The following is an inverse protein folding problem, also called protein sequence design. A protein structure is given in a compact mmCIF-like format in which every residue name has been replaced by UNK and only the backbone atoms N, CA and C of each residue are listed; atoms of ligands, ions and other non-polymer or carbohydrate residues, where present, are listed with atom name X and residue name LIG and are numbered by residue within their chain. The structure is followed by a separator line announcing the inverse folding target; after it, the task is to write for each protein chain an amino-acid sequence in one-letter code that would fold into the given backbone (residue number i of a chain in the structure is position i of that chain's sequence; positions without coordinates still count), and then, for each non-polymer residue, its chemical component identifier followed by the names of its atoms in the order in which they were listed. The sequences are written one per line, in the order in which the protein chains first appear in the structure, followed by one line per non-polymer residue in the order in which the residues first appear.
data_IF_372143948697
#
_entry.id   IF_372143948697
#
_cell.length_a   1.000
_cell.length_b   1.000
_cell.length_c   1.000
_cell.angle_alpha   90.00
_cell.angle_beta   90.00
_cell.angle_gamma   90.00
#
_symmetry.space_group_name_H-M   'P 1'
#
loop_
_entity.id
_entity.type
_entity.pdbx_description
1 polymer ?
#
# COMPACT_ATOMS: atom_id res chain seq x y z
N UNK A 1 36.10 33.61 -17.08
CA UNK A 1 35.67 32.80 -16.51
C UNK A 1 34.34 32.69 -15.31
N UNK A 2 33.63 31.76 -16.60
CA UNK A 2 32.31 32.10 -15.26
C UNK A 2 31.34 31.27 -16.03
N UNK A 3 30.96 31.16 -17.07
CA UNK A 3 30.00 29.63 -17.61
C UNK A 3 30.26 28.27 -16.93
N UNK A 4 31.32 27.49 -16.91
CA UNK A 4 31.07 26.30 -16.52
C UNK A 4 31.09 25.95 -15.08
N UNK A 5 31.60 26.94 -14.07
CA UNK A 5 32.04 26.65 -12.78
C UNK A 5 30.24 27.06 -12.18
N UNK A 6 29.57 27.55 -12.42
CA UNK A 6 27.67 28.11 -12.44
C UNK A 6 26.96 27.08 -12.86
N UNK A 7 27.48 26.47 -13.78
CA UNK A 7 26.63 24.87 -14.46
C UNK A 7 26.71 23.53 -13.68
N UNK A 8 28.07 23.72 -13.10
CA UNK A 8 28.61 22.42 -12.31
C UNK A 8 27.90 22.83 -10.88
N UNK A 9 27.74 24.21 -10.35
CA UNK A 9 27.23 23.82 -8.90
C UNK A 9 25.68 23.88 -9.22
N UNK A 10 24.75 23.73 -10.33
CA UNK A 10 23.22 23.43 -10.45
C UNK A 10 23.35 22.37 -10.29
N UNK A 11 24.31 21.84 -11.28
CA UNK A 11 23.88 20.21 -11.32
C UNK A 11 24.44 19.55 -10.03
N UNK A 12 25.01 19.99 -9.21
CA UNK A 12 25.64 19.22 -6.97
C UNK A 12 24.05 19.71 -6.93
N UNK A 13 23.03 20.62 -7.11
CA UNK A 13 22.43 20.86 -6.31
C UNK A 13 20.93 20.07 -6.44
N UNK A 14 20.97 19.67 -7.34
CA UNK A 14 19.54 18.45 -7.95
C UNK A 14 19.48 17.22 -7.06
N UNK A 15 20.08 16.41 -6.51
CA UNK A 15 19.73 15.63 -5.79
C UNK A 15 19.55 15.88 -4.11
N UNK A 16 18.99 17.38 -3.73
CA UNK A 16 18.59 17.33 -2.68
C UNK A 16 17.29 17.94 -2.13
N UNK A 17 16.54 17.92 -3.60
CA UNK A 17 15.07 18.48 -3.58
C UNK A 17 14.09 17.43 -4.11
N UNK A 18 14.49 15.89 -3.71
CA UNK A 18 14.08 14.68 -3.47
C UNK A 18 13.17 14.99 -2.28
N UNK A 19 11.73 15.57 -1.81
CA UNK A 19 10.90 15.62 -1.02
C UNK A 19 10.12 14.51 -1.44
N UNK A 20 10.30 13.32 -0.87
CA UNK A 20 9.66 12.39 -1.11
C UNK A 20 8.40 12.83 -0.19
N UNK A 21 6.77 12.61 -0.24
CA UNK A 21 5.78 13.22 1.05
C UNK A 21 5.82 11.96 1.55
N UNK A 22 6.00 11.39 2.26
CA UNK A 22 5.66 10.27 3.30
C UNK A 22 4.63 11.13 3.98
N UNK A 23 3.34 9.43 4.41
CA UNK A 23 2.28 9.90 5.77
C UNK A 23 3.04 9.92 6.99
N UNK A 24 2.80 11.20 7.07
CA UNK A 24 3.17 11.62 8.62
C UNK A 24 1.97 10.54 9.45
N UNK A 25 2.47 9.93 10.53
CA UNK A 25 1.44 9.26 11.57
C UNK A 25 0.08 8.56 11.39
N UNK A 26 0.51 7.53 10.61
CA UNK A 26 -0.62 6.98 9.58
C UNK A 26 -1.52 6.20 10.77
N UNK A 27 -2.76 6.94 10.94
CA UNK A 27 -3.56 6.40 11.58
C UNK A 27 -4.99 5.64 10.78
N UNK A 28 -4.75 3.80 10.61
CA UNK A 28 -5.14 2.81 9.87
C UNK A 28 -6.84 2.71 11.15
N UNK A 29 -7.79 2.78 9.97
CA UNK A 29 -9.46 1.74 10.34
C UNK A 29 -9.39 0.76 9.70
N UNK A 30 -9.09 -0.92 9.91
CA UNK A 30 -9.52 -1.66 9.09
C UNK A 30 -10.87 -2.43 9.49
N UNK A 31 -11.53 -2.81 8.30
CA UNK A 31 -12.37 -3.53 8.39
C UNK A 31 -12.19 -4.42 7.54
N UNK A 32 -12.49 -5.92 7.45
CA UNK A 32 -12.15 -7.03 6.20
C UNK A 32 -13.85 -7.72 6.36
N UNK A 33 -13.74 -7.92 5.06
CA UNK A 33 -15.16 -8.68 4.85
C UNK A 33 -14.96 -9.93 4.06
N UNK A 34 -15.34 -10.75 4.77
CA UNK A 34 -15.09 -12.32 4.03
C UNK A 34 -16.00 -12.44 3.82
N UNK A 35 -16.28 -12.93 2.46
CA UNK A 35 -17.76 -13.84 1.88
C UNK A 35 -17.48 -15.36 1.40
N UNK A 36 -18.23 -15.87 1.74
CA UNK A 36 -18.07 -17.64 2.58
C UNK A 36 -19.39 -17.69 1.50
N UNK A 37 -19.50 -18.37 0.07
CA UNK A 37 -19.90 -18.67 -0.89
C UNK A 37 -20.20 -20.33 -0.07
N UNK A 38 -21.79 -20.24 0.08
CA UNK A 38 -22.22 -21.82 0.62
C UNK A 38 -22.46 -22.95 0.00
N UNK A 39 -22.03 -22.14 -1.68
CA UNK A 39 -22.95 -22.82 -2.70
C UNK A 39 -21.83 -23.37 -3.57
N UNK A 40 -20.63 -22.89 -3.90
CA UNK A 40 -19.36 -22.90 -4.14
C UNK A 40 -17.97 -23.16 -3.67
N UNK A 41 -17.89 -24.02 -2.90
CA UNK A 41 -16.92 -24.95 -2.21
C UNK A 41 -15.28 -24.81 -2.78
N UNK A 42 -15.26 -23.65 -4.01
CA UNK A 42 -13.75 -23.58 -4.75
C UNK A 42 -12.71 -21.88 -4.37
N UNK A 43 -13.76 -20.80 -4.03
CA UNK A 43 -12.54 -19.98 -3.75
C UNK A 43 -13.50 -18.46 -2.61
N UNK A 44 -12.65 -18.26 -1.81
CA UNK A 44 -12.94 -16.88 -0.49
C UNK A 44 -12.15 -15.91 -1.00
N UNK A 45 -12.88 -15.23 -1.47
CA UNK A 45 -12.82 -13.53 -1.77
C UNK A 45 -12.42 -12.53 0.05
N UNK A 46 -11.43 -12.33 -0.13
CA UNK A 46 -11.42 -11.68 1.40
C UNK A 46 -11.15 -10.02 0.82
N UNK A 47 -11.91 -9.56 1.13
CA UNK A 47 -12.25 -7.58 0.87
C UNK A 47 -11.96 -6.88 2.22
N UNK A 48 -10.45 -6.80 2.27
CA UNK A 48 -9.71 -5.44 3.03
C UNK A 48 -10.17 -3.86 2.71
N UNK A 49 -11.12 -3.68 3.85
CA UNK A 49 -11.08 -2.46 3.30
C UNK A 49 -10.68 -1.47 4.73
N UNK A 50 -9.99 -0.40 4.33
CA UNK A 50 -8.76 0.70 5.18
C UNK A 50 -9.21 1.79 5.29
N UNK A 51 -9.14 2.92 6.08
CA UNK A 51 -8.98 3.98 6.10
C UNK A 51 -7.75 4.53 6.48
N UNK A 52 -6.87 5.61 5.61
CA UNK A 52 -5.72 6.20 6.32
C UNK A 52 -6.10 7.46 6.51
N UNK A 53 -5.47 8.15 7.40
CA UNK A 53 -5.77 9.84 7.68
C UNK A 53 -4.24 10.04 7.67
N UNK A 54 -3.91 10.80 7.44
CA UNK A 54 -2.24 12.05 7.43
C UNK A 54 -2.67 13.04 7.85
N UNK A 55 -1.07 13.14 8.89
CA UNK A 55 -1.38 14.42 9.54
C UNK A 55 -1.22 15.56 8.64
N UNK A 56 -0.09 15.42 7.36
CA UNK A 56 -0.09 16.21 6.33
C UNK A 56 -1.15 16.69 5.48
N UNK A 57 -2.15 16.03 5.32
CA UNK A 57 -3.19 15.98 4.33
C UNK A 57 -2.83 15.03 3.23
N UNK A 58 -1.86 14.26 3.35
CA UNK A 58 -1.56 13.45 1.88
C UNK A 58 -2.89 12.81 1.67
N UNK A 59 -3.28 12.94 0.27
CA UNK A 59 -4.22 11.63 -0.49
C UNK A 59 -3.92 11.10 -1.90
N UNK A 60 -4.12 9.95 -2.24
CA UNK A 60 -4.16 9.59 -3.28
C UNK A 60 -2.83 9.04 -3.25
N UNK A 61 -2.60 8.34 -2.29
CA UNK A 61 -1.06 7.43 -1.47
C UNK A 61 -1.63 6.08 -2.26
N UNK A 62 -0.46 5.93 -3.51
CA UNK A 62 -0.39 4.15 -3.81
C UNK A 62 -0.39 3.50 -2.95
N UNK A 63 -0.88 2.49 -2.37
CA UNK A 63 -0.57 1.58 -1.36
C UNK A 63 -0.93 0.09 -1.76
N UNK A 64 -0.61 -1.17 -1.11
CA UNK A 64 -0.63 -2.42 -1.89
C UNK A 64 -1.01 -3.35 -0.29
N UNK A 65 -1.33 -3.78 -0.09
CA UNK A 65 -1.56 -4.98 1.22
C UNK A 65 -1.30 -6.50 0.75
N UNK A 66 -0.76 -6.60 1.67
CA UNK A 66 -0.13 -8.28 1.65
C UNK A 66 -0.80 -9.05 2.64
N UNK A 67 -1.60 -10.61 1.90
CA UNK A 67 -2.20 -11.29 2.62
C UNK A 67 -1.50 -12.72 2.69
N UNK A 68 -1.72 -13.18 3.50
CA UNK A 68 -0.73 -14.70 3.39
C UNK A 68 0.53 -14.97 2.98
N UNK A 69 1.20 -13.73 2.49
CA UNK A 69 2.33 -13.81 1.33
C UNK A 69 1.91 -13.19 -0.27
N UNK A 70 0.92 -12.94 -0.13
CA UNK A 70 0.30 -12.50 -1.76
C UNK A 70 0.01 -11.04 -1.49
N UNK A 71 0.77 -10.04 -2.47
CA UNK A 71 0.23 -8.68 -2.40
C UNK A 71 -0.74 -8.15 -3.17
N UNK A 72 -1.24 -7.76 -2.79
CA UNK A 72 -2.81 -7.07 -3.74
C UNK A 72 -2.25 -5.07 -3.80
N UNK A 73 -3.01 -4.44 -4.79
CA UNK A 73 -3.03 -3.24 -4.77
C UNK A 73 -4.06 -2.93 -4.20
N UNK A 74 -4.01 -1.86 -3.31
CA UNK A 74 -5.28 -0.96 -2.73
C UNK A 74 -6.03 0.04 -3.47
N UNK A 75 -7.15 -0.29 -3.98
CA UNK A 75 -7.43 1.36 -4.60
C UNK A 75 -8.25 1.56 -3.72
N UNK A 76 -8.18 3.27 -4.16
CA UNK A 76 -8.85 4.23 -2.88
C UNK A 76 -10.60 4.10 -3.84
N UNK A 77 -11.11 4.84 -2.54
CA UNK A 77 -12.95 4.53 -3.02
C UNK A 77 -13.08 6.03 -3.54
N UNK A 78 -13.53 6.32 -4.86
CA UNK A 78 -13.56 7.71 -4.91
C UNK A 78 -14.40 8.78 -4.06
N UNK A 79 -13.63 9.83 -3.79
CA UNK A 79 -15.02 11.06 -2.47
C UNK A 79 -14.63 10.66 -1.30
N UNK A 80 -14.13 9.45 -0.75
CA UNK A 80 -13.74 8.63 0.57
C UNK A 80 -12.00 8.97 0.56
N UNK A 81 -11.18 8.49 1.96
CA UNK A 81 -9.93 8.61 2.27
C UNK A 81 -10.03 7.03 2.27
N UNK A 82 -11.09 5.96 2.35
CA UNK A 82 -10.87 4.42 2.43
C UNK A 82 -10.41 3.93 0.93
N UNK A 83 -9.56 2.53 0.97
CA UNK A 83 -9.23 1.87 0.16
C UNK A 83 -9.59 0.39 0.70
N UNK A 84 -9.51 -0.32 -0.51
CA UNK A 84 -10.05 -1.56 -0.17
C UNK A 84 -9.24 -2.14 -1.44
N UNK A 85 -8.80 -3.37 -0.70
CA UNK A 85 -7.98 -4.74 -1.70
C UNK A 85 -8.89 -5.86 -1.01
N UNK A 86 -9.05 -6.54 -2.62
CA UNK A 86 -9.18 -8.13 -2.87
C UNK A 86 -8.04 -8.95 -2.60
N UNK A 87 -8.72 -10.47 -2.09
CA UNK A 87 -7.77 -11.40 -2.38
C UNK A 87 -8.27 -12.34 -2.61
N UNK A 88 -8.13 -13.02 -3.75
CA UNK A 88 -8.81 -14.67 -3.44
C UNK A 88 -7.58 -16.05 -2.82
N UNK A 89 -8.74 -16.21 -2.22
CA UNK A 89 -7.60 -17.65 -1.55
C UNK A 89 -8.76 -18.71 -1.68
N UNK A 90 -8.10 -20.13 -1.42
CA UNK A 90 -9.20 -21.22 -1.81
C UNK A 90 -9.58 -21.92 -0.08
N UNK A 91 -10.85 -21.58 -0.29
CA UNK A 91 -11.73 -21.75 0.79
C UNK A 91 -11.06 -22.85 2.10
N UNK A 92 -10.32 -23.38 1.54
CA UNK A 92 -9.51 -24.88 2.99
C UNK A 92 -8.31 -24.37 3.57
N UNK A 93 -7.88 -23.26 2.71
CA UNK A 93 -6.81 -22.17 3.33
C UNK A 93 -7.26 -21.34 4.03
N UNK A 94 -8.35 -21.00 4.38
CA UNK A 94 -8.51 -20.07 4.97
C UNK A 94 -9.87 -20.32 6.26
N UNK A 95 -9.34 -20.88 7.20
CA UNK A 95 -10.18 -21.43 8.76
C UNK A 95 -10.70 -20.08 9.10
N UNK A 96 -11.44 -20.55 9.96
CA UNK A 96 -12.20 -19.33 10.75
C UNK A 96 -10.47 -19.06 11.72
N UNK A 97 -10.62 -18.12 11.45
CA UNK A 97 -9.45 -17.27 12.62
C UNK A 97 -8.92 -15.95 12.79
N UNK A 98 -7.93 -15.60 13.15
CA UNK A 98 -7.13 -14.32 13.28
C UNK A 98 -6.63 -14.57 11.92
N UNK A 99 -6.38 -13.25 10.95
CA UNK A 99 -5.12 -13.06 10.30
C UNK A 99 -4.93 -12.08 10.38
N UNK A 100 -3.36 -11.75 10.00
CA UNK A 100 -2.64 -10.52 9.85
C UNK A 100 -2.56 -10.26 8.51
N UNK A 101 -2.78 -8.73 8.25
CA UNK A 101 -2.88 -8.28 6.85
C UNK A 101 -2.24 -7.17 6.96
N UNK A 102 -0.36 -7.02 5.87
CA UNK A 102 0.60 -6.07 6.36
C UNK A 102 0.06 -4.78 5.04
N UNK A 103 0.15 -3.75 5.26
CA UNK A 103 -0.22 -2.98 4.59
C UNK A 103 1.22 -1.87 3.90
N UNK A 104 1.41 -1.91 2.89
CA UNK A 104 2.50 -0.86 2.25
C UNK A 104 2.48 -0.04 1.68
N UNK A 105 3.40 1.09 1.57
CA UNK A 105 3.42 2.18 0.41
C UNK A 105 4.38 1.99 -0.55
N UNK A 106 4.53 2.65 -1.61
CA UNK A 106 5.28 2.41 -2.62
C UNK A 106 6.95 2.03 -2.47
N UNK A 107 7.23 3.18 -1.16
CA UNK A 107 8.96 2.58 -0.37
C UNK A 107 8.72 1.34 0.16
N UNK A 108 7.75 0.86 0.62
CA UNK A 108 7.56 -0.44 1.75
C UNK A 108 7.85 -1.46 0.63
N UNK A 109 6.91 -1.72 -0.31
CA UNK A 109 6.42 -2.34 -1.27
C UNK A 109 7.48 -2.29 -2.11
N UNK A 110 8.58 -1.58 -2.44
CA UNK A 110 9.79 -1.50 -3.42
C UNK A 110 11.12 -2.41 -2.40
N UNK A 111 10.19 -2.01 -1.39
CA UNK A 111 12.16 -2.85 -0.33
C UNK A 111 11.89 -3.99 -0.23
N UNK A 112 10.37 -4.75 0.00
CA UNK A 112 9.91 -5.95 -0.31
C UNK A 112 10.47 -7.25 -1.39
N UNK A 113 10.17 -6.21 -2.28
CA UNK A 113 10.41 -6.67 -3.53
C UNK A 113 12.11 -6.84 -3.68
N UNK A 114 12.79 -6.33 -3.26
CA UNK A 114 14.88 -6.19 -2.78
C UNK A 114 14.91 -7.16 -2.13
N UNK A 115 14.21 -7.27 -1.05
CA UNK A 115 14.51 -8.46 0.01
C UNK A 115 14.03 -9.62 -0.69
N UNK A 116 13.03 -10.32 -1.28
CA UNK A 116 12.87 -11.48 -1.78
C UNK A 116 13.76 -11.93 -2.87
N UNK A 117 14.51 -11.21 -3.43
CA UNK A 117 15.42 -11.32 -4.31
C UNK A 117 16.89 -11.45 -3.98
#
# INVERSE_FOLDING_TARGET
MSSPVLLAICVALLPLLSAGDSCLSPSVKQKVYTTTDSTASIESVVLAEFSITCKNGLKDLSLYAEFEGKTAPASRIPGTNTYQASFSQDHKSLPSGTYTMRIFDEEGYSALRKSEK
#
